data_IF_822306054307
#
_entry.id   IF_822306054307
#
_cell.length_a   1.000
_cell.length_b   1.000
_cell.length_c   1.000
_cell.angle_alpha   90.00
_cell.angle_beta   90.00
_cell.angle_gamma   90.00
#
_symmetry.space_group_name_H-M   'P 1'
#
loop_
_entity.id
_entity.type
_entity.pdbx_description
1 polymer ?
#
# COMPACT_ATOMS: atom_id res chain seq x y z
N UNK A 1 -3.81 -13.26 -21.31
CA UNK A 1 -4.05 -12.33 -20.11
C UNK A 1 -4.51 -10.81 -20.47
N UNK A 2 -5.06 -10.04 -20.11
CA UNK A 2 -5.40 -8.39 -20.37
C UNK A 2 -4.72 -7.86 -19.27
N UNK A 3 -4.05 -6.68 -20.04
CA UNK A 3 -2.79 -5.62 -19.00
C UNK A 3 -3.98 -4.85 -17.92
N UNK A 4 -3.34 -5.04 -16.88
CA UNK A 4 -3.70 -4.15 -15.77
C UNK A 4 -2.99 -2.94 -15.76
N UNK A 5 -3.99 -1.88 -15.35
CA UNK A 5 -3.52 -0.45 -15.74
C UNK A 5 -3.37 -0.55 -13.91
N UNK A 6 -2.01 -0.27 -13.64
CA UNK A 6 -1.67 0.45 -12.22
C UNK A 6 -1.81 1.71 -12.07
N UNK A 7 -2.99 2.30 -11.00
CA UNK A 7 -2.72 3.59 -10.59
C UNK A 7 -2.08 4.02 -9.88
N UNK A 8 -1.00 3.53 -9.62
CA UNK A 8 -0.02 4.09 -8.82
C UNK A 8 1.48 4.45 -9.32
N UNK A 9 1.96 5.31 -8.38
CA UNK A 9 3.74 5.45 -8.42
C UNK A 9 4.23 4.73 -7.66
N UNK A 10 4.02 3.86 -7.18
CA UNK A 10 5.25 2.91 -5.67
C UNK A 10 5.77 2.14 -6.78
N UNK A 11 6.77 2.02 -6.89
CA UNK A 11 7.83 1.07 -7.24
C UNK A 11 7.71 -0.56 -6.95
N UNK A 12 7.40 -0.63 -5.93
CA UNK A 12 7.23 -1.92 -4.78
C UNK A 12 5.69 -3.09 -5.10
N UNK A 13 4.76 -1.92 -5.52
CA UNK A 13 3.58 -2.83 -6.24
C UNK A 13 3.70 -2.84 -7.72
N UNK A 14 4.61 -2.22 -8.53
CA UNK A 14 4.76 -2.49 -9.72
C UNK A 14 5.99 -3.49 -9.64
N UNK A 15 6.94 -3.58 -8.73
CA UNK A 15 7.67 -5.14 -8.52
C UNK A 15 6.99 -6.29 -8.30
N UNK A 16 6.17 -6.44 -7.11
CA UNK A 16 5.30 -7.28 -7.01
C UNK A 16 4.52 -7.77 -7.96
N UNK A 17 3.88 -7.06 -8.71
CA UNK A 17 2.93 -7.55 -9.97
C UNK A 17 3.77 -8.02 -10.95
N UNK A 18 5.22 -7.51 -11.46
CA UNK A 18 5.82 -8.20 -12.16
C UNK A 18 6.70 -9.33 -11.66
N UNK A 19 6.63 -9.43 -10.42
CA UNK A 19 7.01 -11.08 -10.13
C UNK A 19 6.30 -11.77 -10.18
N UNK A 20 4.80 -11.70 -10.03
CA UNK A 20 3.99 -12.60 -10.54
C UNK A 20 3.27 -12.67 -11.81
N UNK A 21 4.17 -12.05 -12.62
CA UNK A 21 4.44 -12.30 -14.10
C UNK A 21 2.89 -11.53 -14.67
N UNK A 22 2.09 -10.65 -14.09
CA UNK A 22 0.92 -9.74 -14.62
C UNK A 22 1.50 -9.00 -15.35
N UNK A 23 0.57 -8.95 -17.08
CA UNK A 23 0.99 -7.43 -17.70
C UNK A 23 0.36 -6.81 -17.19
N UNK A 24 1.28 -5.82 -17.03
CA UNK A 24 0.91 -4.14 -16.19
C UNK A 24 1.44 -3.05 -17.10
N UNK A 25 0.16 -1.35 -17.05
CA UNK A 25 0.71 -0.50 -17.46
C UNK A 25 0.44 0.08 -16.20
N UNK A 26 1.57 1.10 -16.11
CA UNK A 26 1.41 1.92 -14.89
C UNK A 26 0.89 2.99 -15.10
N UNK A 27 0.37 4.27 -14.69
CA UNK A 27 -0.24 5.34 -14.45
C UNK A 27 -0.02 6.05 -13.46
N UNK A 28 0.88 6.69 -12.97
CA UNK A 28 0.47 7.11 -11.67
C UNK A 28 -0.26 8.48 -11.40
N UNK A 29 -1.29 8.26 -10.37
CA UNK A 29 -2.26 9.41 -10.73
C UNK A 29 -1.90 10.26 -9.65
N UNK A 30 -2.18 11.75 -10.00
CA UNK A 30 -1.90 12.81 -8.95
C UNK A 30 -3.42 12.77 -8.15
N UNK A 31 -3.45 12.12 -6.92
CA UNK A 31 -4.22 12.31 -5.86
C UNK A 31 -3.79 12.30 -4.38
N UNK A 32 -4.13 13.57 -3.87
CA UNK A 32 -3.92 14.17 -2.50
C UNK A 32 -4.11 12.83 -1.41
N UNK A 33 -3.27 12.21 -0.80
CA UNK A 33 -3.77 11.30 0.09
C UNK A 33 -3.79 11.84 1.83
N UNK A 34 -5.14 12.45 1.36
CA UNK A 34 -5.56 12.97 3.18
C UNK A 34 -6.01 12.53 3.83
N UNK A 35 -5.65 11.73 5.02
CA UNK A 35 -6.62 10.87 6.08
C UNK A 35 -6.89 12.10 6.78
N UNK A 36 -8.41 11.86 7.19
CA UNK A 36 -8.72 12.76 8.22
C UNK A 36 -9.14 12.00 9.42
N UNK A 37 -8.82 12.81 10.54
CA UNK A 37 -8.51 12.09 12.19
C UNK A 37 -10.02 11.45 12.32
N UNK A 38 -9.88 10.76 13.28
CA UNK A 38 -11.24 10.33 14.04
C UNK A 38 -12.01 8.97 12.63
N UNK A 39 -11.52 9.06 11.00
CA UNK A 39 -12.72 8.38 10.55
C UNK A 39 -11.62 6.59 10.06
N UNK A 40 -12.99 5.98 10.24
CA UNK A 40 -12.16 4.44 10.21
C UNK A 40 -10.86 3.86 9.51
N UNK A 41 -9.85 4.05 9.86
CA UNK A 41 -8.86 3.65 8.41
C UNK A 41 -9.11 2.81 7.17
N UNK A 42 -9.94 1.83 7.63
CA UNK A 42 -10.54 1.10 6.58
C UNK A 42 -10.86 1.01 5.59
N UNK A 43 -11.82 2.59 5.99
CA UNK A 43 -13.12 3.26 4.24
C UNK A 43 -11.84 4.57 4.26
N UNK A 44 -11.08 4.69 4.67
CA UNK A 44 -10.10 5.69 4.22
C UNK A 44 -9.22 5.12 2.98
N UNK A 45 -8.57 3.99 3.34
CA UNK A 45 -7.68 3.27 2.01
C UNK A 45 -8.30 2.19 1.33
N UNK A 46 -10.07 2.79 1.46
CA UNK A 46 -10.28 2.19 0.37
C UNK A 46 -11.20 3.52 -0.96
N UNK A 47 -11.58 4.34 -0.17
CA UNK A 47 -11.68 5.28 -0.55
C UNK A 47 -10.63 6.15 -1.36
N UNK A 48 -9.36 6.11 -1.02
CA UNK A 48 -7.86 6.74 -1.67
C UNK A 48 -8.02 6.17 -2.60
N UNK A 49 -7.79 4.67 -2.74
CA UNK A 49 -7.60 3.84 -3.82
C UNK A 49 -8.37 4.22 -4.35
N UNK A 50 -9.88 4.24 -4.46
CA UNK A 50 -10.82 4.25 -5.96
C UNK A 50 -10.50 5.92 -5.95
N UNK A 51 -10.42 6.61 -5.27
CA UNK A 51 -9.83 7.98 -6.18
C UNK A 51 -8.64 7.93 -7.15
N UNK A 52 -7.84 6.83 -6.83
CA UNK A 52 -6.46 6.75 -7.53
C UNK A 52 -7.04 6.28 -9.08
N UNK A 53 -7.55 4.95 -8.79
CA UNK A 53 -8.67 4.97 -10.58
C UNK A 53 -9.33 5.83 -10.88
N UNK A 54 -10.27 6.39 -10.12
CA UNK A 54 -11.43 7.49 -10.82
C UNK A 54 -10.13 8.68 -11.68
N UNK A 55 -8.99 9.45 -10.75
CA UNK A 55 -8.29 9.92 -11.71
C UNK A 55 -7.35 9.37 -12.96
N UNK A 56 -7.28 8.26 -12.72
CA UNK A 56 -6.61 7.17 -14.01
C UNK A 56 -7.89 7.60 -15.08
N UNK A 57 -8.73 7.23 -14.98
CA UNK A 57 -9.93 7.06 -15.90
C UNK A 57 -10.41 8.15 -16.59
N UNK A 58 -10.07 9.54 -15.85
CA UNK A 58 -10.74 10.36 -16.14
C UNK A 58 -9.45 10.83 -17.37
N UNK A 59 -8.22 10.23 -17.70
CA UNK A 59 -7.47 10.65 -18.78
C UNK A 59 -7.54 9.85 -20.07
N UNK A 60 -8.88 9.14 -20.07
CA UNK A 60 -9.41 8.30 -21.07
C UNK A 60 -10.81 8.71 -21.40
N UNK A 61 -10.43 9.50 -22.95
CA UNK A 61 -11.73 10.35 -23.12
C UNK A 61 -12.84 9.31 -23.93
N UNK A 62 -12.00 8.70 -25.03
CA UNK A 62 -12.78 7.87 -25.84
C UNK A 62 -12.84 6.53 -25.94
N UNK A 63 -11.52 5.75 -25.08
CA UNK A 63 -10.99 4.37 -24.86
C UNK A 63 -12.32 3.87 -23.39
N UNK A 64 -12.49 2.67 -22.56
CA UNK A 64 -13.06 2.52 -21.63
C UNK A 64 -11.62 1.12 -20.78
N UNK A 65 -10.89 1.78 -20.79
CA UNK A 65 -10.24 0.95 -19.86
C UNK A 65 -10.69 -0.26 -19.04
N UNK A 66 -10.29 -1.57 -19.00
CA UNK A 66 -10.58 -2.76 -18.34
C UNK A 66 -9.66 -3.07 -17.18
N UNK A 67 -9.85 -3.46 -16.07
CA UNK A 67 -8.66 -3.96 -15.18
C UNK A 67 -7.96 -2.69 -14.52
N UNK A 68 -8.31 -1.82 -13.83
CA UNK A 68 -7.82 -0.17 -13.32
C UNK A 68 -7.81 -0.75 -12.45
N UNK A 69 -6.11 -0.68 -11.66
CA UNK A 69 -6.60 -1.28 -9.91
C UNK A 69 -5.33 0.04 -9.41
N UNK A 70 -6.30 0.83 -8.30
CA UNK A 70 -5.91 1.09 -7.19
C UNK A 70 -5.69 0.98 -5.99
N UNK A 71 -4.69 1.44 -5.49
CA UNK A 71 -4.11 0.62 -3.56
C UNK A 71 -3.66 1.92 -3.00
N UNK A 72 -4.34 1.96 -1.91
CA UNK A 72 -3.39 2.98 -0.79
C UNK A 72 -3.55 2.24 -0.02
N UNK A 73 -1.97 2.47 1.00
CA UNK A 73 -1.34 1.40 2.71
C UNK A 73 -0.97 2.59 3.46
N UNK A 74 -1.75 2.25 4.64
CA UNK A 74 -1.23 2.98 6.04
C UNK A 74 -0.84 2.23 6.85
N UNK A 75 0.04 2.74 7.93
CA UNK A 75 0.27 1.70 9.17
C UNK A 75 -0.47 2.61 9.89
N UNK A 76 -1.02 2.07 10.90
CA UNK A 76 -1.72 2.35 12.11
C UNK A 76 -1.47 2.00 13.26
N UNK A 77 -1.20 2.82 14.62
CA UNK A 77 -0.44 2.55 15.45
C UNK A 77 -1.81 3.28 16.89
N UNK A 78 -2.33 2.84 17.80
CA UNK A 78 -3.09 3.65 18.70
C UNK A 78 -3.97 4.29 18.52
N UNK A 79 -4.85 3.74 17.46
CA UNK A 79 -5.79 4.70 16.70
C UNK A 79 -5.18 6.11 15.64
N UNK A 80 -3.80 5.90 15.59
CA UNK A 80 -2.99 7.08 14.75
C UNK A 80 -2.53 7.00 13.43
N UNK A 81 -2.68 6.95 12.00
CA UNK A 81 -2.66 6.73 10.86
C UNK A 81 -0.93 7.68 11.47
N UNK A 82 0.11 6.78 10.76
CA UNK A 82 1.63 6.93 10.09
C UNK A 82 1.50 6.95 8.03
N UNK A 83 1.53 7.61 7.89
CA UNK A 83 1.50 8.09 6.37
C UNK A 83 3.20 8.31 5.96
N UNK A 84 3.10 8.64 5.10
CA UNK A 84 5.04 8.75 4.47
C UNK A 84 5.08 9.66 5.39
N UNK A 85 6.43 9.95 5.58
CA UNK A 85 7.07 10.47 6.44
C UNK A 85 7.75 11.93 5.79
N UNK A 86 7.70 13.26 5.85
CA UNK A 86 8.17 13.86 5.17
C UNK A 86 9.67 14.53 5.15
N UNK A 87 10.16 14.01 6.19
CA UNK A 87 11.63 13.85 6.30
C UNK A 87 12.32 13.04 7.51
N UNK A 88 13.62 13.18 7.43
CA UNK A 88 14.03 11.92 8.53
C UNK A 88 13.63 12.17 10.07
N UNK A 89 13.46 13.03 10.23
CA UNK A 89 13.25 13.77 11.34
C UNK A 89 11.98 12.89 11.67
N UNK A 90 11.06 13.48 11.17
CA UNK A 90 9.63 12.73 11.22
C UNK A 90 9.71 10.89 11.02
N UNK A 91 10.47 10.12 10.40
CA UNK A 91 10.86 9.10 10.03
C UNK A 91 11.30 8.71 11.48
N UNK A 92 12.14 9.34 11.99
CA UNK A 92 12.95 8.80 13.38
C UNK A 92 12.09 8.71 14.13
N UNK A 93 10.96 9.34 14.60
CA UNK A 93 10.32 9.55 15.08
C UNK A 93 8.91 8.48 15.21
N UNK A 94 8.54 8.18 13.86
CA UNK A 94 7.41 7.32 13.72
C UNK A 94 8.18 5.92 14.45
N UNK A 95 9.33 5.62 13.82
CA UNK A 95 10.25 4.13 13.86
C UNK A 95 10.69 4.02 15.96
N UNK A 96 10.74 5.23 16.46
CA UNK A 96 10.44 5.40 17.92
C UNK A 96 9.23 4.85 18.62
N UNK A 97 8.01 4.92 17.69
CA UNK A 97 6.81 5.32 18.56
C UNK A 97 6.51 3.56 17.65
N UNK A 98 7.02 3.03 17.04
CA UNK A 98 6.25 1.50 16.23
C UNK A 98 7.85 0.43 17.28
N UNK A 99 9.11 0.97 17.97
CA UNK A 99 9.86 0.08 18.11
C UNK A 99 9.31 -0.23 19.98
N UNK A 100 9.16 -1.85 19.92
CA UNK A 100 9.18 -2.75 20.46
C UNK A 100 8.01 -2.91 20.35
N UNK A 101 6.86 -1.99 19.70
CA UNK A 101 5.45 -2.42 19.27
C UNK A 101 4.40 -3.17 18.59
N UNK A 102 3.34 -3.57 18.22
CA UNK A 102 2.64 -4.14 17.65
C UNK A 102 1.88 -2.70 17.03
N UNK A 103 1.76 -3.02 15.75
CA UNK A 103 1.44 -1.87 14.69
C UNK A 103 -0.04 -2.62 13.70
N UNK A 104 -0.71 -2.18 12.97
CA UNK A 104 -1.23 -2.59 12.28
C UNK A 104 -0.52 -2.05 10.30
N UNK A 105 -0.89 -2.90 9.81
CA UNK A 105 -0.61 -2.40 7.97
C UNK A 105 -2.03 -2.42 7.47
N UNK A 106 -2.58 -1.56 7.08
CA UNK A 106 -3.89 -1.56 6.44
C UNK A 106 -3.57 -1.28 4.67
N UNK A 107 -4.16 -2.25 3.76
CA UNK A 107 -4.07 -1.96 2.39
C UNK A 107 -5.69 -1.73 1.95
N UNK A 108 -6.26 -0.61 1.16
CA UNK A 108 -7.76 -0.58 0.70
C UNK A 108 -6.88 -1.06 -1.13
N UNK A 109 -7.86 -1.66 -1.43
CA UNK A 109 -7.79 -2.03 -2.96
C UNK A 109 -9.18 -1.64 -3.79
N UNK A 110 -8.84 -0.81 -4.80
CA UNK A 110 -10.49 -0.96 -5.52
C UNK A 110 -9.61 -1.11 -7.14
N UNK A 111 -10.43 -1.98 -7.67
CA UNK A 111 -10.42 -2.28 -8.90
C UNK A 111 -11.65 -2.34 -9.88
N UNK A 112 -11.11 -1.73 -10.63
CA UNK A 112 -12.32 -1.45 -11.59
C UNK A 112 -12.20 -2.49 -12.95
N UNK A 113 -13.42 -3.43 -12.86
CA UNK A 113 -12.99 -4.54 -14.18
C UNK A 113 -13.60 -3.77 -15.60
N UNK A 114 -14.47 -2.89 -15.59
CA UNK A 114 -15.17 -2.62 -16.79
C UNK A 114 -15.73 -1.32 -16.30
N UNK A 115 -16.06 0.15 -17.16
CA UNK A 115 -16.41 1.41 -16.70
C UNK A 115 -17.43 1.16 -17.34
N UNK A 116 -18.31 1.57 -16.08
CA UNK A 116 -20.12 1.38 -15.74
C UNK A 116 -19.90 0.41 -14.51
N UNK A 117 -19.36 -0.28 -14.28
CA UNK A 117 -19.31 -1.36 -13.77
C UNK A 117 -19.16 -1.14 -12.05
N UNK A 118 -19.58 -1.61 -11.01
CA UNK A 118 -18.97 -0.97 -9.50
C UNK A 118 -17.47 -1.29 -9.49
N UNK A 119 -16.93 -0.94 -8.40
CA UNK A 119 -16.04 -1.51 -8.00
C UNK A 119 -15.80 -2.67 -7.24
N UNK A 120 -14.83 -3.57 -7.63
CA UNK A 120 -14.55 -4.17 -6.48
C UNK A 120 -13.85 -4.13 -5.64
N UNK A 121 -13.82 -3.98 -3.83
CA UNK A 121 -13.26 -3.87 -3.13
C UNK A 121 -13.15 -3.96 -2.17
N UNK A 122 -11.60 -4.05 -1.83
CA UNK A 122 -11.00 -5.23 -0.64
C UNK A 122 -10.16 -3.91 0.82
N UNK A 123 -10.42 -4.58 2.10
CA UNK A 123 -9.47 -4.16 2.70
C UNK A 123 -8.98 -5.33 3.58
N UNK A 124 -6.91 -5.15 3.68
CA UNK A 124 -6.72 -6.06 4.21
C UNK A 124 -5.70 -5.73 5.47
N UNK A 125 -6.14 -6.28 6.58
CA UNK A 125 -5.25 -5.63 7.58
C UNK A 125 -4.13 -6.79 8.04
N UNK A 126 -2.59 -6.65 8.54
CA UNK A 126 -1.70 -7.29 8.71
C UNK A 126 -1.05 -6.93 10.21
N UNK A 127 -1.07 -7.84 10.96
CA UNK A 127 -0.41 -6.86 12.14
C UNK A 127 1.39 -7.55 12.30
N UNK A 128 1.91 -6.45 12.51
CA UNK A 128 3.29 -5.86 12.38
C UNK A 128 3.60 -6.23 13.76
N UNK A 129 5.06 -7.02 14.26
CA UNK A 129 5.39 -6.51 15.61
C UNK A 129 7.20 -5.68 15.03
N UNK A 130 7.49 -5.17 15.71
CA UNK A 130 8.76 -4.92 15.74
C UNK A 130 9.67 -5.01 17.15
N UNK A 131 10.52 -5.22 16.75
CA UNK A 131 11.71 -5.81 18.04
C UNK A 131 11.84 -4.41 19.14
N UNK A 132 12.41 -4.32 20.31
CA UNK A 132 12.82 -3.25 20.65
C UNK A 132 13.98 -2.77 19.85
N UNK A 133 14.25 -1.50 19.74
CA UNK A 133 15.08 -1.00 18.70
C UNK A 133 15.77 0.07 19.42
N UNK A 134 17.23 0.07 20.25
CA UNK A 134 17.91 1.03 20.24
C UNK A 134 18.03 2.56 19.37
N UNK A 135 18.20 3.69 20.22
CA UNK A 135 18.61 4.80 19.35
C UNK A 135 19.62 4.91 18.29
N UNK A 136 20.95 3.85 18.46
CA UNK A 136 21.72 3.27 16.79
C UNK A 136 21.26 2.78 16.09
N UNK A 137 20.55 2.05 16.23
CA UNK A 137 19.87 1.29 15.50
C UNK A 137 18.69 2.02 14.64
N UNK A 138 17.84 2.63 15.17
CA UNK A 138 17.35 3.52 14.44
C UNK A 138 18.30 4.67 13.60
N UNK A 139 18.88 5.21 13.97
CA UNK A 139 19.70 5.97 13.31
C UNK A 139 20.72 5.27 11.70
N UNK A 140 20.93 3.99 12.16
CA UNK A 140 21.47 3.35 11.14
C UNK A 140 20.37 3.03 10.28
N UNK A 141 19.07 2.87 10.86
CA UNK A 141 18.49 2.95 9.64
C UNK A 141 18.02 4.20 8.66
N UNK A 142 17.94 5.23 9.30
CA UNK A 142 17.58 6.44 8.75
C UNK A 142 18.18 6.57 8.21
N UNK A 143 19.58 6.68 8.22
CA UNK A 143 20.73 6.71 7.08
C UNK A 143 20.70 5.51 6.16
N UNK A 144 20.16 4.20 6.06
CA UNK A 144 19.88 3.97 4.75
C UNK A 144 19.14 4.57 3.73
N UNK A 145 18.18 5.84 3.96
CA UNK A 145 16.74 6.13 3.05
C UNK A 145 16.21 5.41 3.02
N UNK A 146 16.06 4.21 3.26
CA UNK A 146 14.69 3.28 2.86
C UNK A 146 13.68 3.51 3.37
N UNK A 147 13.52 4.51 4.27
CA UNK A 147 11.97 5.14 5.02
C UNK A 147 11.20 6.30 4.37
N UNK A 148 11.87 7.07 3.25
CA UNK A 148 11.76 7.70 2.04
C UNK A 148 10.53 6.71 1.29
N UNK A 149 9.14 7.64 1.51
CA UNK A 149 8.53 7.36 0.62
C UNK A 149 7.68 5.62 1.34
N UNK A 150 8.18 5.67 2.33
CA UNK A 150 7.24 4.57 2.86
C UNK A 150 6.18 4.99 4.03
N UNK A 151 4.93 4.10 4.42
CA UNK A 151 3.84 4.95 5.04
C UNK A 151 4.99 3.84 6.67
N UNK A 152 4.98 4.40 7.87
CA UNK A 152 5.22 4.20 8.79
C UNK A 152 6.83 4.49 8.84
N UNK A 153 7.42 4.56 7.73
CA UNK A 153 8.83 5.14 7.61
C UNK A 153 9.80 3.61 7.48
N UNK A 154 8.90 1.92 7.01
CA UNK A 154 10.17 1.63 6.99
C UNK A 154 9.39 0.51 5.76
N UNK A 155 10.49 -0.45 5.21
CA UNK A 155 10.13 -1.46 4.06
C UNK A 155 10.67 -2.42 4.59
N UNK A 156 9.51 -3.49 4.99
CA UNK A 156 9.89 -4.70 4.97
C UNK A 156 10.97 -5.70 4.26
N UNK A 157 11.38 -5.33 3.23
CA UNK A 157 11.32 -6.24 1.85
C UNK A 157 12.87 -5.90 1.86
N UNK A 158 13.54 -4.72 2.86
CA UNK A 158 15.41 -4.73 2.72
C UNK A 158 15.53 -4.62 4.22
N UNK A 159 16.57 -3.22 4.61
CA UNK A 159 17.14 -3.44 5.78
C UNK A 159 15.74 -3.18 6.88
N UNK A 160 14.76 -3.07 6.87
CA UNK A 160 13.56 -3.46 7.78
C UNK A 160 13.08 -4.32 7.97
N UNK A 161 13.73 -5.41 7.30
CA UNK A 161 13.16 -6.80 7.81
C UNK A 161 13.94 -7.08 9.04
N UNK A 162 15.42 -6.18 9.44
CA UNK A 162 15.80 -6.26 10.72
C UNK A 162 14.71 -5.67 11.90
N UNK A 163 14.32 -4.77 11.96
CA UNK A 163 13.11 -4.10 12.97
C UNK A 163 12.04 -5.18 12.75
N UNK A 164 11.82 -6.20 12.02
CA UNK A 164 10.37 -7.09 12.21
C UNK A 164 10.45 -8.52 13.08
N UNK A 165 9.47 -8.17 14.39
CA UNK A 165 9.86 -9.61 14.66
C UNK A 165 9.19 -10.84 14.47
N UNK A 166 7.79 -10.19 14.21
CA UNK A 166 6.91 -11.21 13.36
C UNK A 166 5.63 -10.92 12.68
N UNK A 167 5.19 -11.15 11.44
CA UNK A 167 3.76 -10.42 11.27
C UNK A 167 2.51 -11.73 11.34
N UNK A 168 2.08 -11.08 11.45
CA UNK A 168 0.51 -12.10 11.02
C UNK A 168 -0.67 -11.16 10.08
N UNK A 169 -0.89 -12.22 8.99
CA UNK A 169 -1.39 -11.92 8.35
C UNK A 169 -0.50 -11.83 6.51
N UNK A 170 -1.01 -10.92 5.67
CA UNK A 170 -0.29 -11.06 4.55
C UNK A 170 0.83 -10.11 4.62
N UNK A 171 2.31 -10.75 3.99
CA UNK A 171 3.58 -10.17 3.97
C UNK A 171 3.39 -8.87 2.60
N UNK A 172 2.76 -9.80 2.04
CA UNK A 172 2.51 -8.52 0.82
C UNK A 172 1.84 -7.27 0.65
N UNK A 173 0.83 -7.78 1.83
CA UNK A 173 -0.05 -6.80 1.89
C UNK A 173 0.89 -5.94 3.27
N UNK A 174 2.01 -5.98 3.87
CA UNK A 174 3.06 -4.67 4.39
C UNK A 174 3.74 -4.52 3.15
N UNK A 175 4.16 -4.81 1.85
CA UNK A 175 5.01 -4.24 1.13
C UNK A 175 4.39 -3.23 0.14
N UNK A 176 2.40 -3.93 0.54
CA UNK A 176 1.57 -2.53 -0.47
C UNK A 176 0.69 -3.13 -1.01
N UNK A 177 0.97 -3.98 -1.08
CA UNK A 177 -0.26 -4.91 -2.50
C UNK A 177 -0.60 -6.08 -1.72
N UNK A 178 -2.12 -6.69 -1.59
CA UNK A 178 -2.35 -7.94 -0.73
C UNK A 178 -2.40 -8.77 -1.93
N UNK A 179 -1.41 -9.85 -2.30
CA UNK A 179 -1.54 -10.34 -3.29
C UNK A 179 -2.77 -11.56 -3.48
N UNK A 180 -2.66 -12.23 -2.30
CA UNK A 180 -3.71 -13.37 -2.37
C UNK A 180 -5.49 -12.36 -2.42
N UNK A 181 -5.53 -11.34 -2.08
CA UNK A 181 -6.35 -10.82 -1.68
C UNK A 181 -7.36 -9.95 -3.09
N UNK A 182 -6.09 -9.74 -3.99
CA UNK A 182 -6.11 -8.97 -5.36
C UNK A 182 -6.67 -10.47 -6.53
N UNK A 183 -5.71 -11.72 -6.32
CA UNK A 183 -6.33 -12.84 -6.98
C UNK A 183 -7.25 -12.85 -7.00
N UNK A 184 -7.79 -12.95 -5.77
CA UNK A 184 -9.38 -13.25 -4.97
C UNK A 184 -10.13 -12.43 -6.17
N UNK A 185 -10.21 -11.02 -6.55
CA UNK A 185 -10.71 -10.67 -7.23
C UNK A 185 -10.84 -10.92 -8.28
N UNK A 186 -9.63 -10.66 -9.11
CA UNK A 186 -9.49 -11.28 -10.22
C UNK A 186 -9.84 -12.83 -10.66
N UNK A 187 -9.92 -13.59 -9.92
CA UNK A 187 -10.60 -14.91 -10.22
C UNK A 187 -12.28 -14.81 -10.08
N UNK A 188 -12.80 -13.93 -9.37
CA UNK A 188 -13.92 -13.98 -9.07
C UNK A 188 -15.17 -12.69 -10.12
N UNK A 189 -13.59 -12.10 -10.90
CA UNK A 189 -14.52 -11.65 -12.55
C UNK A 189 -13.86 -12.02 -13.28
N UNK A 190 -13.23 -13.33 -13.87
CA UNK A 190 -13.14 -13.64 -14.56
C UNK A 190 -12.10 -13.59 -15.36
N UNK A 191 -10.52 -12.84 -14.52
CA UNK A 191 -9.41 -12.74 -15.35
C UNK A 191 -8.82 -13.72 -16.04
N UNK A 192 -8.28 -13.61 -17.21
CA UNK A 192 -8.19 -14.98 -17.92
C UNK A 192 -6.19 -14.87 -17.57
N UNK A 193 -6.32 -15.89 -16.76
CA UNK A 193 -4.71 -15.89 -16.49
C UNK A 193 -3.20 -16.29 -17.51
#
# INVERSE_FOLDING_TARGET
METIILASGSPRRRELLTKVKLPIKVIPPDVPENYVPDAPVQEMVVRIARRKVEAVLALFKTESPRWVLGLDTVVEIDGKVLGKPAGPEEAEAMLRTLSGRIHRVYSGIALLVERGKPFEEEVVCTEVKFRAMEAAEIRFYIESGEWAGAAGAYRIQERGAFLVDWIKGSYSNVVGLPLEAFYGILVRNDYHF
#
